data_IF_323195251492
#
_entry.id   IF_323195251492
#
_cell.length_a   1.000
_cell.length_b   1.000
_cell.length_c   1.000
_cell.angle_alpha   90.00
_cell.angle_beta   90.00
_cell.angle_gamma   90.00
#
_symmetry.space_group_name_H-M   'P 1'
#
loop_
_entity.id
_entity.type
_entity.pdbx_description
1 polymer ?
#
# COMPACT_ATOMS: atom_id res chain seq x y z
N UNK A 1 3.95 11.00 -6.69
CA UNK A 1 4.38 9.95 -5.65
C UNK A 1 5.65 10.21 -5.03
N UNK A 2 6.67 9.71 -5.40
CA UNK A 2 8.45 9.73 -5.29
C UNK A 2 9.17 10.77 -3.85
N UNK A 3 8.82 12.18 -4.56
CA UNK A 3 8.66 13.16 -3.76
C UNK A 3 8.38 13.59 -2.66
N UNK A 4 6.64 13.56 -2.66
CA UNK A 4 5.71 13.54 -1.70
C UNK A 4 6.38 12.26 -0.17
N UNK A 5 6.77 10.98 -0.74
CA UNK A 5 6.77 9.86 0.53
C UNK A 5 8.21 9.95 1.05
N UNK A 6 9.05 11.15 0.39
CA UNK A 6 10.35 11.47 0.70
C UNK A 6 9.88 12.29 2.34
N UNK A 7 8.46 13.49 2.18
CA UNK A 7 8.56 14.34 2.90
C UNK A 7 8.02 13.92 4.20
N UNK A 8 6.96 12.62 4.06
CA UNK A 8 5.46 12.40 4.86
C UNK A 8 5.75 10.78 4.47
N UNK A 9 5.37 9.91 5.91
CA UNK A 9 4.73 8.78 5.60
C UNK A 9 3.50 8.64 4.88
N UNK A 10 3.52 7.27 3.96
CA UNK A 10 2.10 7.11 3.63
C UNK A 10 1.99 5.67 3.95
N UNK A 11 0.70 5.51 4.26
CA UNK A 11 0.12 4.01 4.77
C UNK A 11 -1.04 3.42 3.71
N UNK A 12 -0.69 2.22 3.20
CA UNK A 12 -1.52 1.48 2.11
C UNK A 12 -3.11 1.23 2.82
N UNK A 13 -3.99 1.82 2.81
CA UNK A 13 -5.37 2.30 3.18
C UNK A 13 -5.75 0.80 2.52
N UNK A 14 -6.33 0.64 1.21
CA UNK A 14 -7.44 -0.50 0.33
C UNK A 14 -6.03 -1.09 -0.38
N UNK A 15 -6.75 -2.31 -0.86
CA UNK A 15 -6.38 -3.07 -2.00
C UNK A 15 -8.11 -3.39 -2.94
N UNK A 16 -8.08 -3.09 -3.87
CA UNK A 16 -8.80 -4.01 -4.64
C UNK A 16 -9.66 -5.58 -4.59
N UNK A 17 -8.57 -6.23 -4.97
CA UNK A 17 -8.30 -7.47 -4.48
C UNK A 17 -7.59 -7.98 -3.61
N UNK A 18 -7.95 -9.09 -2.90
CA UNK A 18 -7.38 -9.50 -1.23
C UNK A 18 -6.34 -11.07 -3.01
N UNK A 19 -5.39 -10.32 -2.73
CA UNK A 19 -4.16 -10.94 -3.62
C UNK A 19 -3.39 -12.14 -2.64
N UNK A 20 -2.70 -12.06 -3.11
CA UNK A 20 -1.48 -13.78 -2.64
C UNK A 20 -0.66 -12.27 -1.74
N UNK A 21 -0.18 -11.72 -2.63
CA UNK A 21 0.77 -10.63 -1.69
C UNK A 21 0.57 -9.76 -0.84
N UNK A 22 -0.81 -9.67 -0.28
CA UNK A 22 -1.03 -8.72 1.11
C UNK A 22 -2.19 -9.24 1.93
N UNK A 23 -2.12 -10.97 1.85
CA UNK A 23 -3.43 -11.88 2.48
C UNK A 23 -2.21 -12.05 4.06
N UNK A 24 -1.12 -11.99 4.03
CA UNK A 24 -0.09 -11.72 5.13
C UNK A 24 0.49 -10.87 5.52
N UNK A 25 -0.04 -9.28 4.88
CA UNK A 25 0.72 -8.58 5.43
C UNK A 25 -0.67 -7.43 6.07
N UNK A 26 -0.33 -6.37 6.42
CA UNK A 26 -0.56 -5.02 7.27
C UNK A 26 0.03 -4.04 7.86
N UNK A 27 -0.85 -3.07 8.27
CA UNK A 27 0.06 -1.95 8.37
C UNK A 27 1.02 -1.47 7.40
N UNK A 28 0.91 -1.71 6.03
CA UNK A 28 1.88 -1.60 5.34
C UNK A 28 2.54 -0.03 5.24
N UNK A 29 3.48 0.45 5.84
CA UNK A 29 3.65 2.00 5.50
C UNK A 29 5.04 2.26 4.28
N UNK A 30 5.23 3.34 3.71
CA UNK A 30 5.75 3.66 3.02
C UNK A 30 6.90 4.91 3.48
N UNK A 31 7.89 4.55 3.02
CA UNK A 31 8.76 6.33 3.16
C UNK A 31 9.54 6.05 1.95
N UNK A 32 10.26 7.00 1.50
CA UNK A 32 11.88 7.47 0.57
C UNK A 32 12.84 8.04 1.05
N UNK A 33 13.92 7.36 1.10
CA UNK A 33 15.01 7.76 0.99
C UNK A 33 16.07 8.44 -0.19
N UNK A 34 16.76 9.40 0.07
CA UNK A 34 17.60 9.13 -1.51
C UNK A 34 17.30 9.36 -2.59
N UNK A 35 16.86 10.29 -2.48
CA UNK A 35 15.91 11.33 -3.97
C UNK A 35 16.63 11.64 -4.88
N UNK A 36 17.31 11.18 -5.96
CA UNK A 36 18.49 11.83 -7.18
C UNK A 36 16.86 12.28 -8.27
N UNK A 37 16.52 13.85 -8.01
CA UNK A 37 16.00 15.00 -9.14
C UNK A 37 16.27 14.69 -10.02
N UNK A 38 17.86 14.33 -10.71
CA UNK A 38 18.20 14.21 -12.46
C UNK A 38 17.59 13.34 -12.93
N UNK A 39 17.89 11.66 -12.29
CA UNK A 39 17.53 10.57 -12.33
C UNK A 39 16.47 10.25 -11.92
N UNK A 40 15.24 10.88 -11.54
CA UNK A 40 14.44 10.45 -11.22
C UNK A 40 14.07 9.46 -10.46
N UNK A 41 15.15 8.91 -9.47
CA UNK A 41 15.22 7.71 -8.65
C UNK A 41 15.32 8.19 -6.92
N UNK A 42 14.70 7.33 -6.93
CA UNK A 42 14.73 7.02 -4.81
C UNK A 42 15.24 5.68 -4.39
N UNK A 43 15.31 5.64 -3.07
CA UNK A 43 14.70 4.42 -2.55
C UNK A 43 13.59 4.13 -1.68
N UNK A 44 13.11 3.85 -2.12
CA UNK A 44 11.74 2.88 -1.51
C UNK A 44 11.59 2.09 -0.15
N UNK A 45 11.79 2.90 1.16
CA UNK A 45 11.54 2.00 2.16
C UNK A 45 10.26 1.39 2.59
N UNK A 46 9.92 0.58 2.35
CA UNK A 46 8.44 -0.39 2.71
C UNK A 46 8.81 -0.94 4.48
N UNK A 47 8.13 -0.70 5.04
CA UNK A 47 7.26 -1.69 6.32
C UNK A 47 6.24 -2.23 6.35
N UNK A 48 6.06 -3.36 7.18
CA UNK A 48 4.50 -3.76 7.24
C UNK A 48 4.40 -4.66 7.99
N UNK A 49 3.82 -5.40 9.06
CA UNK A 49 3.32 -6.44 10.15
C UNK A 49 3.24 -7.33 9.05
N UNK A 50 3.70 -8.88 9.55
CA UNK A 50 3.05 -9.89 9.40
C UNK A 50 2.20 -10.35 9.59
N UNK A 51 0.71 -10.48 9.18
CA UNK A 51 -0.35 -11.12 9.53
C UNK A 51 -0.94 -12.38 9.58
N UNK A 52 -1.49 -13.16 10.72
CA UNK A 52 -1.12 -14.30 10.68
C UNK A 52 -2.70 -13.64 10.72
N UNK A 53 -4.20 -14.53 9.31
CA UNK A 53 -4.72 -14.56 8.73
C UNK A 53 -5.99 -15.77 9.69
N UNK A 54 -5.64 -16.48 9.88
CA UNK A 54 -6.36 -17.55 10.65
C UNK A 54 -6.45 -17.38 12.10
N UNK A 55 -5.35 -16.47 13.16
CA UNK A 55 -5.72 -16.25 14.16
C UNK A 55 -5.95 -15.06 14.15
N UNK A 56 -6.16 -13.99 13.32
CA UNK A 56 -6.21 -12.23 12.86
C UNK A 56 -5.39 -11.34 13.54
N UNK A 57 -4.08 -12.24 13.50
CA UNK A 57 -2.89 -11.26 14.75
C UNK A 57 -1.56 -10.65 13.62
N UNK A 58 -1.48 -9.70 14.13
CA UNK A 58 -0.27 -8.96 13.58
C UNK A 58 1.16 -9.35 14.56
N UNK A 59 1.83 -9.84 13.90
CA UNK A 59 3.38 -10.48 14.24
C UNK A 59 4.33 -9.77 13.88
N UNK A 60 5.54 -9.91 13.72
CA UNK A 60 6.62 -9.13 13.40
C UNK A 60 6.63 -8.11 12.27
N UNK A 61 7.32 -7.04 12.49
CA UNK A 61 7.56 -6.36 11.47
C UNK A 61 8.48 -6.43 10.59
N UNK A 62 8.21 -6.14 9.75
CA UNK A 62 9.55 -6.72 8.34
C UNK A 62 9.98 -5.09 7.09
N UNK A 63 10.90 -5.19 7.17
CA UNK A 63 11.26 -3.86 6.55
C UNK A 63 11.93 -4.57 5.07
N UNK A 64 11.59 -3.71 4.15
CA UNK A 64 11.78 -3.83 2.57
C UNK A 64 12.50 -2.95 1.91
N UNK A 65 13.43 -2.89 1.11
CA UNK A 65 14.19 -1.76 0.56
C UNK A 65 14.58 -2.32 -0.39
N UNK A 66 13.47 -1.04 -1.53
CA UNK A 66 13.68 -1.19 -3.31
C UNK A 66 14.11 0.20 -3.86
N UNK A 67 14.69 -0.35 -4.95
CA UNK A 67 14.81 0.86 -5.84
C UNK A 67 14.04 1.62 -6.53
N UNK A 68 13.57 3.02 -7.13
CA UNK A 68 12.48 3.13 -7.71
C UNK A 68 12.79 3.88 -8.85
N UNK A 69 12.65 3.99 -10.00
CA UNK A 69 12.13 5.61 -11.00
C UNK A 69 11.22 5.51 -11.05
N UNK A 70 10.65 6.79 -11.60
CA UNK A 70 9.64 7.64 -12.32
C UNK A 70 10.57 7.32 -13.78
N UNK A 71 9.24 6.38 -14.57
CA UNK A 71 9.42 6.52 -16.19
C UNK A 71 8.09 6.55 -16.52
N UNK A 72 8.57 7.02 -18.13
CA UNK A 72 7.18 7.22 -18.98
C UNK A 72 6.53 6.00 -19.86
N UNK A 73 5.79 6.01 -20.30
CA UNK A 73 4.78 5.03 -21.11
C UNK A 73 5.42 5.61 -22.70
N UNK A 74 5.28 4.75 -23.58
CA UNK A 74 5.13 5.48 -24.84
C UNK A 74 4.00 6.13 -25.11
N UNK A 75 4.35 7.58 -25.73
CA UNK A 75 3.51 8.73 -26.46
C UNK A 75 2.88 9.30 -24.77
N UNK A 76 3.89 9.20 -24.24
CA UNK A 76 3.68 10.31 -22.75
C UNK A 76 4.42 11.30 -22.79
N UNK A 77 3.78 12.48 -22.48
CA UNK A 77 4.77 13.57 -22.07
C UNK A 77 5.72 13.73 -20.76
N UNK A 78 5.05 12.98 -19.50
CA UNK A 78 5.48 12.53 -18.49
C UNK A 78 5.65 11.36 -18.23
N UNK A 79 6.26 11.66 -16.81
CA UNK A 79 6.44 10.24 -15.84
C UNK A 79 4.72 9.51 -15.46
N UNK A 80 4.23 8.37 -16.09
CA UNK A 80 3.29 7.72 -15.28
C UNK A 80 3.50 6.41 -14.90
N UNK A 81 4.72 5.74 -14.43
CA UNK A 81 4.59 4.52 -14.12
C UNK A 81 5.72 4.66 -13.33
N UNK A 82 5.85 3.96 -11.71
CA UNK A 82 6.50 3.39 -11.04
C UNK A 82 7.60 2.56 -11.47
N UNK A 83 8.76 2.09 -11.62
CA UNK A 83 9.64 0.80 -11.98
C UNK A 83 10.68 0.82 -10.49
N UNK A 84 10.50 -0.92 -9.89
CA UNK A 84 11.02 -0.87 -8.77
C UNK A 84 11.42 -2.07 -9.20
N UNK A 85 13.06 -1.97 -8.64
CA UNK A 85 13.98 -3.26 -8.61
C UNK A 85 14.69 -3.17 -7.36
N UNK A 86 15.49 -4.17 -6.98
CA UNK A 86 16.14 -4.73 -5.98
C UNK A 86 17.27 -4.06 -6.24
N UNK A 87 18.10 -3.40 -4.99
CA UNK A 87 19.61 -3.02 -4.86
C UNK A 87 20.54 -3.72 -5.50
N UNK A 88 20.57 -5.04 -5.34
CA UNK A 88 21.24 -6.18 -6.54
C UNK A 88 21.02 -6.04 -7.62
N UNK A 89 19.72 -6.16 -8.44
CA UNK A 89 19.74 -6.30 -9.76
C UNK A 89 20.19 -5.36 -10.36
N UNK A 90 20.78 -5.93 -11.85
CA UNK A 90 21.47 -5.34 -12.20
C UNK A 90 20.20 -3.67 -13.48
N UNK A 91 20.83 -2.74 -12.93
CA UNK A 91 19.91 -1.81 -13.95
C UNK A 91 19.76 -2.35 -15.85
N UNK A 92 18.90 -2.45 -15.94
CA UNK A 92 18.35 -3.14 -17.35
C UNK A 92 18.43 -1.29 -18.25
N UNK A 93 18.62 -0.35 -17.87
CA UNK A 93 18.65 0.83 -18.58
C UNK A 93 17.76 0.91 -19.68
N UNK A 94 16.36 0.14 -19.77
CA UNK A 94 15.21 0.52 -20.69
C UNK A 94 14.31 1.52 -19.45
N UNK A 95 13.89 2.90 -19.86
CA UNK A 95 13.15 3.55 -19.62
C UNK A 95 11.98 4.38 -20.26
N UNK A 96 11.64 2.72 -20.71
CA UNK A 96 9.57 3.28 -21.94
C UNK A 96 9.45 1.95 -20.93
N UNK A 97 8.22 2.36 -20.59
CA UNK A 97 7.02 1.35 -19.93
C UNK A 97 6.25 0.94 -21.24
N UNK A 98 5.70 -0.27 -21.11
CA UNK A 98 4.79 -0.58 -22.23
C UNK A 98 3.65 -0.18 -22.21
N UNK A 99 2.64 0.16 -20.93
CA UNK A 99 1.30 0.42 -21.09
C UNK A 99 1.13 0.11 -19.36
N UNK A 100 -0.35 0.32 -18.71
CA UNK A 100 -0.76 -0.13 -17.94
C UNK A 100 -2.11 -1.77 -18.23
N UNK A 101 -1.92 -1.37 -19.69
CA UNK A 101 -2.86 -3.27 -20.31
C UNK A 101 -1.96 -4.25 -20.70
N UNK A 102 -0.91 -4.11 -20.61
CA UNK A 102 0.10 -5.09 -20.76
C UNK A 102 -0.36 -6.44 -19.60
N UNK A 103 -0.95 -7.03 -19.80
CA UNK A 103 -0.40 -8.88 -19.91
C UNK A 103 0.55 -8.43 -20.10
N UNK A 104 1.87 -8.82 -18.75
CA UNK A 104 2.99 -8.57 -19.35
C UNK A 104 3.40 -9.90 -20.26
N UNK A 105 3.22 -9.88 -21.84
CA UNK A 105 3.63 -11.11 -22.84
C UNK A 105 4.53 -11.74 -22.00
N UNK A 106 4.77 -12.63 -21.27
CA UNK A 106 5.35 -13.48 -20.08
C UNK A 106 6.63 -14.16 -21.09
N UNK A 107 6.24 -14.53 -22.04
CA UNK A 107 7.26 -13.13 -23.49
C UNK A 107 8.42 -13.13 -23.19
N UNK A 108 9.15 -12.17 -22.69
CA UNK A 108 9.93 -11.14 -23.23
C UNK A 108 10.96 -10.68 -21.78
N UNK A 109 10.51 -11.18 -20.79
CA UNK A 109 10.81 -11.00 -19.37
C UNK A 109 12.61 -10.42 -19.29
N UNK A 110 13.09 -11.81 -19.29
CA UNK A 110 14.88 -11.13 -19.08
C UNK A 110 15.65 -10.54 -20.04
N UNK A 111 15.54 -9.33 -20.70
CA UNK A 111 15.46 -8.62 -21.78
C UNK A 111 15.45 -9.04 -23.14
N UNK A 112 13.98 -10.10 -23.37
CA UNK A 112 14.23 -10.47 -24.71
C UNK A 112 15.10 -11.52 -25.05
N UNK A 113 15.16 -12.77 -24.52
CA UNK A 113 15.52 -13.93 -25.82
C UNK A 113 14.96 -15.24 -24.68
N UNK A 114 13.83 -15.93 -25.42
CA UNK A 114 13.69 -17.32 -24.73
C UNK A 114 13.23 -18.02 -23.42
N UNK A 115 11.94 -17.64 -23.36
CA UNK A 115 11.43 -18.20 -21.90
C UNK A 115 11.20 -19.41 -21.32
N UNK A 116 11.14 -19.51 -20.04
CA UNK A 116 10.08 -20.28 -19.21
C UNK A 116 9.37 -20.01 -18.22
N UNK A 117 8.49 -20.51 -18.38
CA UNK A 117 6.66 -20.43 -16.77
C UNK A 117 7.16 -19.70 -15.69
N UNK A 118 6.92 -18.84 -15.59
CA UNK A 118 6.80 -17.75 -13.79
C UNK A 118 5.99 -17.97 -12.76
N UNK A 119 5.45 -19.87 -13.00
CA UNK A 119 4.96 -20.39 -12.27
C UNK A 119 6.29 -20.78 -10.70
N UNK A 120 7.73 -20.72 -10.95
CA UNK A 120 8.42 -20.89 -10.42
C UNK A 120 9.51 -20.01 -10.33
N UNK A 121 10.12 -18.56 -10.20
CA UNK A 121 11.04 -18.13 -9.96
C UNK A 121 11.42 -17.13 -8.82
N UNK A 122 12.44 -17.37 -8.10
CA UNK A 122 13.75 -16.72 -6.99
C UNK A 122 13.39 -15.67 -7.29
N UNK A 123 12.96 -15.29 -6.10
CA UNK A 123 12.22 -13.20 -5.47
C UNK A 123 13.82 -12.60 -5.86
N UNK A 124 14.72 -12.56 -6.18
CA UNK A 124 15.84 -12.05 -6.21
C UNK A 124 16.59 -10.72 -7.27
N UNK A 125 15.92 -11.33 -8.69
CA UNK A 125 16.41 -10.24 -10.40
C UNK A 125 15.26 -9.29 -10.86
N UNK A 126 14.61 -9.14 -10.42
CA UNK A 126 13.67 -8.77 -11.45
C UNK A 126 13.17 -7.59 -10.63
N UNK A 127 12.34 -6.48 -12.20
CA UNK A 127 11.74 -5.02 -11.59
C UNK A 127 10.39 -5.11 -12.07
N UNK A 128 9.34 -4.86 -11.06
CA UNK A 128 7.88 -4.41 -11.44
C UNK A 128 7.66 -3.10 -11.99
N UNK A 129 6.64 -3.07 -12.87
CA UNK A 129 5.99 -1.70 -12.50
C UNK A 129 4.36 -1.34 -12.28
N UNK A 130 4.43 -0.38 -11.61
CA UNK A 130 2.83 0.39 -11.25
C UNK A 130 2.82 1.61 -12.04
N UNK A 131 1.79 1.30 -12.02
CA UNK A 131 0.97 2.56 -13.07
C UNK A 131 0.43 3.62 -12.43
N UNK A 132 0.68 4.88 -12.09
CA UNK A 132 0.19 5.91 -11.13
C UNK A 132 -0.96 6.29 -11.88
N UNK A 133 -2.18 5.80 -11.47
CA UNK A 133 -3.46 5.90 -11.76
C UNK A 133 -3.76 7.60 -11.15
N UNK A 134 -3.54 7.90 -9.96
CA UNK A 134 -3.89 9.14 -9.54
C UNK A 134 -3.03 9.61 -8.60
N UNK A 135 -2.89 10.78 -8.65
CA UNK A 135 -1.60 11.14 -7.64
C UNK A 135 -1.60 12.32 -6.89
N UNK A 136 -2.02 12.89 -5.77
CA UNK A 136 -2.02 14.29 -5.27
C UNK A 136 -1.02 13.93 -3.94
N UNK A 137 -0.56 15.38 -3.24
CA UNK A 137 0.15 15.58 -2.12
C UNK A 137 -0.79 14.84 -0.76
N UNK A 138 -1.74 14.33 -0.60
CA UNK A 138 -2.24 13.60 0.24
C UNK A 138 -2.85 12.17 0.44
N UNK A 139 -3.02 11.42 -1.37
CA UNK A 139 -3.07 10.64 -1.91
C UNK A 139 -2.28 9.93 -3.03
N UNK A 140 -2.16 9.07 -2.91
CA UNK A 140 -1.91 8.00 -4.87
C UNK A 140 -2.80 7.08 -4.77
N UNK A 141 -2.94 6.33 -5.72
CA UNK A 141 -3.66 5.66 -6.26
C UNK A 141 -2.94 4.57 -7.18
N UNK A 142 -2.15 3.30 -6.97
CA UNK A 142 -1.24 2.57 -7.69
C UNK A 142 -1.78 1.77 -8.59
N UNK A 143 -1.51 1.28 -9.88
CA UNK A 143 -1.83 -0.02 -10.29
C UNK A 143 -1.02 -0.95 -10.91
N UNK A 144 -1.07 -2.02 -9.64
CA UNK A 144 0.70 -3.18 -9.12
C UNK A 144 0.40 -3.92 -10.42
N UNK A 145 1.34 -4.35 -11.51
CA UNK A 145 0.95 -5.40 -12.39
C UNK A 145 1.37 -6.95 -12.03
N UNK A 146 1.17 -7.07 -10.76
CA UNK A 146 1.53 -8.45 -10.10
C UNK A 146 -0.14 -9.22 -10.26
N UNK A 147 0.06 -10.44 -11.78
CA UNK A 147 -0.90 -10.73 -12.24
C UNK A 147 -2.08 -11.13 -12.67
N UNK A 148 -2.91 -10.31 -12.00
CA UNK A 148 -4.59 -9.61 -11.67
C UNK A 148 -4.49 -7.94 -12.04
N UNK A 149 -3.65 -7.03 -11.94
CA UNK A 149 -3.30 -5.74 -12.19
C UNK A 149 -4.16 -5.06 -10.77
N UNK A 150 -3.51 -5.12 -9.72
CA UNK A 150 -4.08 -4.95 -8.03
C UNK A 150 -3.91 -3.65 -8.13
N UNK A 151 -5.01 -2.70 -7.92
CA UNK A 151 -5.21 -1.54 -7.18
C UNK A 151 -4.63 -1.19 -5.63
N UNK A 152 -3.65 0.04 -5.33
CA UNK A 152 -3.02 0.02 -4.48
C UNK A 152 -3.80 1.80 -3.91
N UNK A 153 -4.65 1.68 -2.76
CA UNK A 153 -4.86 3.22 -1.92
C UNK A 153 -3.90 3.37 -1.24
N UNK A 154 -3.02 4.55 -1.28
CA UNK A 154 -1.70 4.87 -0.33
C UNK A 154 -2.57 6.72 -0.13
N UNK A 155 -2.26 6.39 1.52
CA UNK A 155 -3.09 7.95 2.20
C UNK A 155 -1.65 8.62 2.53
N UNK A 156 -1.23 9.81 2.86
CA UNK A 156 -0.35 10.64 3.50
C UNK A 156 -0.74 10.27 5.27
N UNK A 157 0.17 10.05 5.72
CA UNK A 157 0.11 10.05 7.64
C UNK A 157 -0.87 11.17 7.85
N UNK A 158 -0.64 12.91 7.76
CA UNK A 158 -1.23 13.88 7.84
C UNK A 158 -2.93 13.62 8.01
N UNK A 159 -3.33 13.14 6.75
CA UNK A 159 -4.54 13.17 6.49
C UNK A 159 -5.28 12.04 7.31
N UNK A 160 -4.24 10.81 7.22
CA UNK A 160 -4.74 9.20 7.87
C UNK A 160 -4.90 9.85 9.45
N UNK A 161 -4.24 10.53 10.46
CA UNK A 161 -4.44 11.50 11.31
C UNK A 161 -5.53 11.94 11.34
N UNK A 162 -5.85 12.98 10.45
CA UNK A 162 -6.64 13.91 10.78
C UNK A 162 -8.25 13.18 10.36
N UNK A 163 -8.60 12.66 9.64
CA UNK A 163 -9.53 11.56 9.39
C UNK A 163 -10.31 10.19 10.35
N UNK A 164 -9.11 10.09 10.82
CA UNK A 164 -9.36 9.29 12.13
C UNK A 164 -9.91 9.50 13.22
N UNK A 165 -9.33 10.64 13.49
CA UNK A 165 -9.71 12.03 14.87
C UNK A 165 -11.16 12.56 14.33
N UNK A 166 -11.70 12.56 13.45
CA UNK A 166 -12.66 13.22 12.65
C UNK A 166 -13.87 12.31 13.15
N UNK A 167 -13.56 11.02 12.71
CA UNK A 167 -14.24 9.87 13.33
C UNK A 167 -14.78 9.56 14.39
N UNK A 168 -13.53 9.69 15.44
CA UNK A 168 -13.69 9.49 16.93
C UNK A 168 -14.61 10.56 17.32
N UNK A 169 -14.59 11.76 16.75
CA UNK A 169 -15.14 12.32 17.34
C UNK A 169 -16.92 12.72 16.74
N UNK A 170 -16.69 12.29 15.29
CA UNK A 170 -18.74 11.63 15.20
C UNK A 170 -18.92 10.80 15.82
N UNK A 171 -18.48 9.86 16.14
CA UNK A 171 -19.00 8.91 16.95
C UNK A 171 -18.79 9.04 18.28
N UNK A 172 -19.02 9.66 18.86
CA UNK A 172 -18.78 10.28 20.01
C UNK A 172 -20.18 11.37 20.56
N UNK A 173 -20.19 12.02 19.67
CA UNK A 173 -21.62 13.13 19.22
C UNK A 173 -22.75 11.90 19.23
N UNK A 174 -22.31 11.04 17.92
CA UNK A 174 -23.99 9.99 18.19
C UNK A 174 -24.21 9.02 19.50
N UNK A 175 -23.07 8.94 19.76
CA UNK A 175 -23.46 8.30 21.42
C UNK A 175 -23.87 8.76 22.43
N UNK A 176 -23.72 10.04 22.36
CA UNK A 176 -24.25 11.13 23.69
C UNK A 176 -25.52 11.34 22.69
N UNK A 177 -26.00 11.45 22.08
CA UNK A 177 -27.53 11.56 21.21
C UNK A 177 -28.47 10.49 21.35
N UNK A 178 -27.65 9.31 21.29
CA UNK A 178 -28.39 7.95 20.82
C UNK A 178 -28.42 6.54 21.91
N UNK A 179 -29.19 7.21 23.14
CA UNK A 179 -29.09 6.02 24.48
C UNK A 179 -30.60 4.80 23.72
N UNK A 180 -31.23 5.24 22.81
CA UNK A 180 -32.26 4.46 22.90
C UNK A 180 -32.61 4.06 21.07
N UNK A 181 -31.61 2.57 20.94
CA UNK A 181 -32.21 2.19 19.82
C UNK A 181 -31.13 1.00 20.06
N UNK A 182 -31.61 -0.46 20.58
CA UNK A 182 -30.96 -2.00 20.44
C UNK A 182 -30.79 -2.16 19.04
N UNK A 183 -29.63 -1.46 18.82
CA UNK A 183 -29.26 -2.22 17.20
C UNK A 183 -28.80 -3.60 17.49
N UNK A 184 -29.05 -4.53 16.94
CA UNK A 184 -28.24 -5.80 16.89
C UNK A 184 -27.58 -5.75 15.62
N UNK A 185 -26.40 -5.43 16.65
CA UNK A 185 -25.27 -5.49 15.33
C UNK A 185 -24.07 -6.46 15.91
N UNK A 186 -23.82 -7.56 15.30
CA UNK A 186 -22.98 -8.38 15.18
C UNK A 186 -21.88 -8.01 15.00
N UNK A 187 -20.82 -8.39 15.84
CA UNK A 187 -19.45 -7.64 15.77
C UNK A 187 -18.81 -7.62 14.00
N UNK A 188 -18.78 -8.64 13.17
CA UNK A 188 -18.68 -8.11 11.14
C UNK A 188 -19.45 -7.13 11.08
N UNK A 189 -20.63 -6.84 11.65
CA UNK A 189 -21.36 -5.62 10.82
C UNK A 189 -20.76 -4.30 11.21
N UNK A 190 -20.00 -4.51 12.04
CA UNK A 190 -19.50 -2.89 13.09
C UNK A 190 -18.35 -2.86 12.27
N UNK A 191 -17.30 -3.98 12.49
CA UNK A 191 -15.95 -3.62 11.30
C UNK A 191 -16.61 -2.79 9.89
N UNK A 192 -17.42 -3.65 8.99
CA UNK A 192 -17.67 -3.21 8.30
C UNK A 192 -18.16 -2.12 8.31
N UNK A 193 -18.81 -1.49 8.63
CA UNK A 193 -19.69 0.08 8.95
C UNK A 193 -18.24 0.81 9.32
N UNK A 194 -17.70 0.47 10.32
CA UNK A 194 -16.13 1.51 10.34
C UNK A 194 -15.50 1.68 9.17
N UNK A 195 -15.36 0.26 8.39
CA UNK A 195 -14.68 0.53 6.94
C UNK A 195 -15.25 1.01 6.12
N UNK A 196 -16.57 1.31 5.84
CA UNK A 196 -17.16 2.35 4.66
C UNK A 196 -17.31 3.76 5.41
N UNK A 197 -17.49 3.85 6.98
CA UNK A 197 -17.48 5.07 7.44
C UNK A 197 -15.67 6.10 6.95
N UNK A 198 -14.76 5.31 7.70
CA UNK A 198 -13.65 5.49 6.81
C UNK A 198 -13.94 5.50 5.89
N UNK A 199 -13.47 5.00 4.60
CA UNK A 199 -13.54 5.04 3.11
C UNK A 199 -14.57 6.21 2.93
N UNK A 200 -15.55 6.70 3.28
CA UNK A 200 -16.51 7.39 3.41
C UNK A 200 -15.56 9.03 3.51
N UNK A 201 -14.96 9.18 4.81
CA UNK A 201 -14.30 10.52 5.23
C UNK A 201 -13.14 10.62 4.51
N UNK A 202 -12.44 10.04 3.73
CA UNK A 202 -11.50 9.71 2.77
C UNK A 202 -11.53 11.20 1.66
N UNK A 203 -10.57 11.68 0.96
CA UNK A 203 -11.16 13.06 0.32
C UNK A 203 -11.62 12.48 -0.57
N UNK A 204 -12.50 13.09 -1.48
CA UNK A 204 -13.58 12.74 -2.19
C UNK A 204 -13.13 12.39 -3.59
N UNK A 205 -11.70 13.27 -4.25
CA UNK A 205 -10.71 13.28 -5.84
C UNK A 205 -10.08 11.59 -5.48
N UNK A 206 -9.62 11.48 -4.41
CA UNK A 206 -8.95 10.31 -4.19
C UNK A 206 -9.66 9.14 -4.31
N UNK A 207 -11.00 8.88 -3.31
CA UNK A 207 -11.99 7.86 -3.10
C UNK A 207 -12.51 7.97 -4.60
N UNK A 208 -13.29 9.00 -5.63
CA UNK A 208 -13.91 8.42 -6.48
C UNK A 208 -12.65 8.07 -7.68
N UNK A 209 -11.23 8.66 -7.84
CA UNK A 209 -9.81 8.16 -8.26
C UNK A 209 -10.32 6.84 -8.21
N UNK A 210 -10.00 6.24 -7.14
CA UNK A 210 -9.63 4.71 -6.81
C UNK A 210 -11.23 3.93 -7.33
N UNK A 211 -12.32 4.41 -6.77
CA UNK A 211 -13.85 3.72 -7.52
C UNK A 211 -13.86 4.28 -9.14
N UNK A 212 -13.25 4.48 -10.09
CA UNK A 212 -13.79 4.77 -11.18
C UNK A 212 -12.36 3.83 -11.96
N UNK A 213 -11.50 3.99 -11.43
CA UNK A 213 -9.80 3.05 -11.78
C UNK A 213 -10.21 1.43 -11.13
N UNK A 214 -10.46 1.20 -9.79
CA UNK A 214 -10.22 -0.14 -9.36
C UNK A 214 -11.36 -0.71 -9.10
N UNK A 215 -12.58 -0.18 -8.77
CA UNK A 215 -13.62 -0.67 -8.43
C UNK A 215 -13.78 -0.57 -6.75
N UNK A 216 -14.76 -1.07 -6.35
CA UNK A 216 -14.96 -1.43 -5.11
C UNK A 216 -13.32 -1.76 -3.92
N UNK A 217 -12.69 -1.40 -2.95
CA UNK A 217 -12.49 -1.40 -1.97
C UNK A 217 -12.52 -2.92 -1.16
N UNK A 218 -11.75 -3.87 -1.20
CA UNK A 218 -12.38 -4.81 -1.05
C UNK A 218 -11.59 -5.56 0.27
N UNK A 219 -10.58 -4.84 0.64
CA UNK A 219 -9.77 -5.18 1.51
C UNK A 219 -8.87 -3.83 2.32
N UNK A 220 -9.52 -3.33 3.71
CA UNK A 220 -8.70 -2.56 4.59
C UNK A 220 -6.89 -3.25 5.22
N UNK A 221 -6.19 -2.99 4.73
CA UNK A 221 -5.02 -2.80 5.19
C UNK A 221 -4.25 -1.87 6.27
N UNK A 222 -4.78 -0.81 6.48
CA UNK A 222 -4.26 -0.43 7.70
C UNK A 222 -5.70 -0.22 8.25
N UNK A 223 -5.34 -0.60 9.79
CA UNK A 223 -6.36 -0.78 10.73
C UNK A 223 -5.52 -0.52 12.14
N UNK A 224 -6.02 1.21 12.65
CA UNK A 224 -5.19 1.72 13.57
C UNK A 224 -5.04 1.43 14.82
N UNK A 225 -6.08 0.56 15.20
CA UNK A 225 -6.38 -0.44 16.86
C UNK A 225 -5.44 -1.78 16.82
N UNK A 226 -5.04 -2.02 15.38
CA UNK A 226 -4.31 -3.56 15.29
C UNK A 226 -2.76 -2.97 14.99
N UNK A 227 -3.04 -2.19 14.39
CA UNK A 227 -1.56 -1.40 14.18
C UNK A 227 -0.54 -0.82 15.33
N UNK A 228 -1.29 -0.32 16.10
CA UNK A 228 -0.61 0.47 17.26
C UNK A 228 -0.36 -0.26 18.04
N UNK A 229 -1.56 -1.56 18.39
CA UNK A 229 -1.54 -2.53 19.44
C UNK A 229 0.28 -3.26 19.29
N UNK A 230 0.78 -3.34 18.45
CA UNK A 230 2.13 -3.73 18.33
C UNK A 230 3.34 -2.83 18.80
N UNK A 231 3.03 -1.32 18.80
CA UNK A 231 4.21 -0.49 19.26
C UNK A 231 4.19 -0.31 20.69
N UNK A 232 3.47 -1.37 21.37
CA UNK A 232 3.46 -1.13 22.97
C UNK A 232 4.30 -2.58 23.39
N UNK A 233 4.92 -3.71 22.61
CA UNK A 233 4.94 -5.01 22.78
C UNK A 233 6.64 -4.73 23.30
N UNK A 234 7.29 -3.54 22.64
CA UNK A 234 8.66 -3.28 22.80
C UNK A 234 9.13 -2.95 23.40
N UNK A 235 9.05 -2.43 24.75
CA UNK A 235 9.32 -1.39 25.90
C UNK A 235 9.04 -2.27 27.19
N UNK A 236 9.29 -3.27 27.28
CA UNK A 236 9.34 -3.88 28.61
C UNK A 236 10.80 -4.66 28.50
N UNK A 237 11.71 -3.88 29.23
CA UNK A 237 12.71 -4.51 29.31
C UNK A 237 12.80 -5.99 30.32
N UNK A 238 13.13 -6.91 29.82
CA UNK A 238 13.74 -8.29 30.51
C UNK A 238 14.82 -8.50 31.31
N UNK A 239 14.25 -7.79 32.79
CA UNK A 239 14.89 -8.09 34.16
C UNK A 239 15.78 -9.73 33.88
N UNK A 240 16.64 -9.77 33.45
CA UNK A 240 17.53 -11.20 33.89
C UNK A 240 17.49 -11.30 35.13
N UNK A 241 16.79 -11.79 36.12
CA UNK A 241 16.88 -12.52 37.18
C UNK A 241 17.82 -13.53 36.89
N UNK A 242 19.33 -13.57 37.49
CA UNK A 242 20.13 -14.71 37.80
C UNK A 242 19.62 -14.90 39.17
N UNK A 243 19.60 -16.29 39.73
CA UNK A 243 19.66 -17.19 40.85
C UNK A 243 20.14 -18.68 40.75
#
# INVERSE_FOLDING_TARGET
VIKNTQKEVYYMMYVNEYNYNYNSKRCIQLRTSDLNQTLKTAVYNLTWNKYDRWCKRIEEQVTWISQVAAIKQNNYYQENTLRFWYPKAMDCGSRTADGSYNLVHYSNYQCDSGLQDPTYFFHDEEYYDSYVVFSEPSCYILRTLERSGVCEFWLSEILLNKTLTELEAQQQEESDKGKNTEDCITENNAEVKLNLQLFRNLPRNCRVAFLLSCGDPETLIYNKTECEKTSQIDTTPQSEDDD
#
